data_IF_494941337753
#
_entry.id   IF_494941337753
#
_cell.length_a   1.000
_cell.length_b   1.000
_cell.length_c   1.000
_cell.angle_alpha   90.00
_cell.angle_beta   90.00
_cell.angle_gamma   90.00
#
_symmetry.space_group_name_H-M   'P 1'
#
loop_
_entity.id
_entity.type
_entity.pdbx_description
1 polymer ?
#
# COMPACT_ATOMS: atom_id res chain seq x y z
N UNK A 1 -9.63 -27.59 -11.69
CA UNK A 1 -8.63 -27.44 -11.20
C UNK A 1 -8.14 -28.82 -10.87
N UNK A 2 -6.44 -28.73 -11.10
CA UNK A 2 -5.96 -29.70 -10.38
C UNK A 2 -5.32 -29.66 -9.12
N UNK A 3 -4.96 -30.54 -8.37
CA UNK A 3 -4.83 -30.02 -6.93
C UNK A 3 -3.31 -29.21 -6.93
N UNK A 4 -2.50 -29.17 -8.09
CA UNK A 4 -1.36 -28.06 -8.36
C UNK A 4 -1.41 -26.69 -8.43
N UNK A 5 -2.82 -26.63 -9.04
CA UNK A 5 -3.17 -25.33 -8.95
C UNK A 5 -3.81 -24.80 -7.99
N UNK A 6 -4.40 -25.46 -7.23
CA UNK A 6 -4.93 -25.26 -5.13
C UNK A 6 -3.55 -25.07 -4.78
N UNK A 7 -2.43 -25.72 -4.92
CA UNK A 7 -0.96 -25.63 -4.46
C UNK A 7 -0.49 -23.89 -4.32
N UNK A 8 -0.35 -24.06 -5.90
CA UNK A 8 -0.14 -22.22 -6.79
C UNK A 8 -0.86 -20.91 -6.08
N UNK A 9 -2.66 -21.54 -6.16
CA UNK A 9 -3.10 -20.29 -5.32
C UNK A 9 -2.76 -19.88 -3.80
N UNK A 10 -2.49 -21.30 -2.76
CA UNK A 10 -2.07 -20.92 -1.87
C UNK A 10 -0.54 -20.19 -1.51
N UNK A 11 -0.20 -20.76 -2.30
CA UNK A 11 1.34 -20.34 -2.37
C UNK A 11 1.45 -18.66 -3.14
N UNK A 12 0.54 -18.19 -4.11
CA UNK A 12 0.55 -16.53 -4.38
C UNK A 12 -0.03 -16.36 -3.04
N UNK A 13 -1.40 -16.41 -2.56
CA UNK A 13 -2.08 -15.98 -1.64
C UNK A 13 -0.97 -15.66 -0.64
N UNK A 14 0.29 -16.97 -0.05
CA UNK A 14 1.02 -16.23 0.87
C UNK A 14 2.12 -15.39 0.82
N UNK A 15 2.61 -15.31 -0.82
CA UNK A 15 3.69 -14.58 -1.22
C UNK A 15 2.63 -12.86 -1.29
N UNK A 16 1.55 -13.07 -1.80
CA UNK A 16 0.88 -11.79 -2.12
C UNK A 16 0.80 -11.08 -0.22
N UNK A 17 0.12 -11.60 0.43
CA UNK A 17 0.00 -10.99 1.86
C UNK A 17 1.56 -11.10 2.48
N UNK A 18 2.50 -11.65 1.79
CA UNK A 18 3.55 -11.30 2.65
C UNK A 18 4.35 -9.98 2.07
N UNK A 19 4.04 -9.67 0.48
CA UNK A 19 4.48 -8.60 -0.38
C UNK A 19 3.49 -7.29 0.49
N UNK A 20 2.50 -7.43 0.55
CA UNK A 20 2.08 -6.05 1.05
C UNK A 20 1.97 -5.93 2.71
N UNK A 21 2.31 -6.95 3.57
CA UNK A 21 2.85 -6.68 4.96
C UNK A 21 3.97 -6.10 4.82
N UNK A 22 4.80 -6.05 4.36
CA UNK A 22 6.81 -6.06 4.06
C UNK A 22 6.43 -4.23 3.71
N UNK A 23 5.76 -4.10 2.32
CA UNK A 23 5.06 -2.83 1.98
C UNK A 23 4.40 -2.19 2.98
N UNK A 24 3.51 -2.78 3.64
CA UNK A 24 3.16 -1.71 4.43
C UNK A 24 3.49 -0.76 5.80
N UNK A 25 4.87 -2.02 6.20
CA UNK A 25 5.70 -1.56 7.24
C UNK A 25 6.74 -0.50 6.41
N UNK A 26 7.23 -0.81 5.59
CA UNK A 26 8.29 -0.08 4.88
C UNK A 26 7.71 1.58 4.82
N UNK A 27 6.48 1.87 4.41
CA UNK A 27 6.02 2.72 4.56
C UNK A 27 5.85 3.35 5.47
N UNK A 28 4.92 2.54 6.20
CA UNK A 28 4.77 3.47 7.71
C UNK A 28 6.17 3.88 8.46
N UNK A 29 7.10 3.44 8.30
CA UNK A 29 8.62 3.12 8.88
C UNK A 29 8.91 4.75 7.95
N UNK A 30 8.93 4.82 6.77
CA UNK A 30 9.01 5.90 5.43
C UNK A 30 8.62 7.35 6.03
N UNK A 31 7.19 7.28 6.67
CA UNK A 31 6.17 8.32 6.46
C UNK A 31 6.00 8.82 8.16
N UNK A 32 6.47 7.75 9.22
CA UNK A 32 5.82 8.27 10.69
C UNK A 32 6.64 9.68 10.95
N UNK A 33 8.24 9.85 10.62
CA UNK A 33 8.21 11.15 11.29
C UNK A 33 7.73 12.64 10.48
N UNK A 34 6.83 12.24 9.73
CA UNK A 34 6.55 13.15 8.45
C UNK A 34 5.02 13.33 8.77
N UNK A 35 4.00 12.58 9.15
CA UNK A 35 2.97 12.44 9.85
C UNK A 35 2.73 12.96 11.07
N UNK A 36 3.75 12.87 11.84
CA UNK A 36 3.72 14.24 13.28
C UNK A 36 3.56 15.66 12.98
N UNK A 37 4.01 16.21 11.75
CA UNK A 37 4.34 17.55 11.47
C UNK A 37 3.30 17.60 10.53
N UNK A 38 2.45 16.94 9.61
CA UNK A 38 1.29 17.46 8.93
C UNK A 38 0.27 17.43 9.74
N UNK A 39 0.09 16.51 10.75
CA UNK A 39 -1.24 16.31 11.94
C UNK A 39 -1.36 17.45 12.64
N UNK A 40 0.05 18.17 12.77
CA UNK A 40 -0.14 19.28 13.77
C UNK A 40 -0.60 20.88 13.50
N UNK A 41 -0.46 20.53 11.99
CA UNK A 41 -0.67 21.97 11.04
C UNK A 41 -1.97 21.72 10.39
N UNK A 42 -3.04 20.78 10.32
CA UNK A 42 -3.95 20.22 9.39
C UNK A 42 -5.26 19.55 10.34
N UNK A 43 -5.68 20.63 11.25
CA UNK A 43 -7.57 20.08 11.42
C UNK A 43 -8.37 21.08 11.81
N UNK A 44 -8.27 22.74 11.26
CA UNK A 44 -8.96 23.54 11.26
C UNK A 44 -10.50 23.37 10.07
N UNK A 45 -10.30 22.75 9.13
CA UNK A 45 -11.91 22.16 7.90
C UNK A 45 -11.87 21.05 7.77
N UNK A 46 -13.36 20.99 7.74
CA UNK A 46 -13.99 19.85 7.27
C UNK A 46 -13.33 18.71 6.64
N UNK A 47 -12.76 19.37 5.30
CA UNK A 47 -12.48 18.86 4.06
C UNK A 47 -11.12 18.58 4.15
N UNK A 48 -10.43 19.64 4.93
CA UNK A 48 -9.05 19.19 5.32
C UNK A 48 -8.62 17.76 6.12
N UNK A 49 -9.29 17.65 7.00
CA UNK A 49 -9.77 16.37 7.98
C UNK A 49 -9.60 15.38 7.16
N UNK A 50 -10.96 15.53 5.99
CA UNK A 50 -10.83 14.16 5.36
C UNK A 50 -10.09 13.71 4.57
N UNK A 51 -9.49 15.02 3.51
CA UNK A 51 -8.34 14.65 2.65
C UNK A 51 -6.78 14.19 3.39
N UNK A 52 -6.84 14.79 4.52
CA UNK A 52 -5.88 14.45 5.53
C UNK A 52 -5.96 12.66 6.05
N UNK A 53 -6.83 12.63 6.67
CA UNK A 53 -7.29 10.67 6.37
C UNK A 53 -6.98 10.02 5.25
N UNK A 54 -7.57 10.66 4.77
CA UNK A 54 -7.81 9.67 2.76
C UNK A 54 -6.01 9.78 2.56
N UNK A 55 -5.19 10.96 2.77
CA UNK A 55 -3.64 10.53 2.39
C UNK A 55 -3.25 9.54 3.50
N UNK A 56 -3.09 10.11 4.71
CA UNK A 56 -2.66 9.41 5.63
C UNK A 56 -3.00 7.84 5.59
N UNK A 57 -4.20 7.42 5.64
CA UNK A 57 -4.15 6.03 5.00
C UNK A 57 -4.26 5.38 3.86
N UNK A 58 -4.29 6.26 3.06
CA UNK A 58 -3.24 5.58 1.83
C UNK A 58 -2.13 5.75 1.90
N UNK A 59 -1.11 6.11 2.38
CA UNK A 59 0.40 6.06 2.70
C UNK A 59 0.80 5.06 3.14
N UNK A 60 -0.08 4.89 4.42
CA UNK A 60 -0.09 4.03 5.89
C UNK A 60 -0.62 2.55 5.51
N UNK A 61 -1.65 2.18 4.32
CA UNK A 61 -2.11 1.28 4.42
C UNK A 61 -2.55 0.66 5.60
N UNK A 62 -3.09 0.97 6.82
CA UNK A 62 -3.58 0.98 7.62
C UNK A 62 -4.66 2.26 8.29
N UNK A 63 -5.57 1.41 8.25
CA UNK A 63 -7.17 2.37 8.71
C UNK A 63 -7.17 2.31 10.28
N UNK A 64 -6.87 1.28 10.37
CA UNK A 64 -7.04 0.70 12.24
C UNK A 64 -5.78 1.62 13.19
N UNK A 65 -4.74 1.57 12.50
CA UNK A 65 -3.09 2.86 13.08
C UNK A 65 -3.76 3.89 13.14
N UNK A 66 -4.35 4.69 11.89
CA UNK A 66 -4.81 6.00 11.59
C UNK A 66 -5.75 6.16 12.65
N UNK A 67 -6.84 5.32 12.84
CA UNK A 67 -7.53 5.89 13.87
C UNK A 67 -7.09 5.78 15.29
N UNK A 68 -6.48 4.69 15.81
CA UNK A 68 -6.21 4.77 17.14
C UNK A 68 -5.01 6.15 17.15
N UNK A 69 -4.70 6.47 16.05
CA UNK A 69 -3.55 7.68 16.48
C UNK A 69 -4.65 9.09 16.43
N UNK A 70 -5.52 8.91 15.77
CA UNK A 70 -6.53 10.11 15.62
C UNK A 70 -7.66 9.96 17.06
N UNK A 71 -7.92 8.77 17.56
CA UNK A 71 -7.94 8.71 19.15
C UNK A 71 -6.90 9.04 20.00
N UNK A 72 -5.75 9.11 20.06
CA UNK A 72 -4.55 9.64 20.69
C UNK A 72 -4.79 10.98 20.70
N UNK A 73 -5.16 11.45 19.68
CA UNK A 73 -5.15 12.84 19.36
C UNK A 73 -6.28 13.70 20.28
N UNK A 74 -7.26 13.39 19.98
CA UNK A 74 -8.80 13.53 21.11
C UNK A 74 -8.25 13.48 22.44
N UNK A 75 -7.44 12.63 22.66
CA UNK A 75 -7.42 12.04 24.05
C UNK A 75 -6.19 13.12 24.47
N UNK A 76 -5.82 13.83 24.25
CA UNK A 76 -4.57 14.32 24.37
C UNK A 76 -4.68 15.85 24.30
N UNK A 77 -6.11 16.42 23.58
CA UNK A 77 -6.26 17.48 23.47
C UNK A 77 -6.06 18.13 22.31
N UNK A 78 -5.23 17.35 21.50
CA UNK A 78 -4.94 18.33 20.39
C UNK A 78 -6.12 18.67 19.13
N UNK A 79 -6.97 17.39 18.80
CA UNK A 79 -8.09 17.67 18.42
C UNK A 79 -9.22 17.24 18.90
N UNK A 80 -10.67 18.09 18.17
CA UNK A 80 -11.63 17.68 18.85
C UNK A 80 -12.72 16.33 18.08
N UNK A 81 -13.52 15.38 18.98
CA UNK A 81 -13.76 14.56 18.29
C UNK A 81 -14.70 15.17 16.85
N UNK A 82 -15.27 15.97 16.65
CA UNK A 82 -15.68 16.68 15.37
C UNK A 82 -14.63 16.53 14.12
N UNK A 83 -13.37 16.61 14.74
CA UNK A 83 -12.45 16.72 13.25
C UNK A 83 -11.70 15.49 13.43
N UNK A 84 -11.85 14.40 14.11
CA UNK A 84 -11.77 13.17 14.72
C UNK A 84 -12.74 12.70 13.45
N UNK A 85 -14.46 12.91 13.29
CA UNK A 85 -15.15 12.16 12.32
C UNK A 85 -14.39 12.47 11.07
N UNK A 86 -13.91 13.38 10.37
CA UNK A 86 -13.69 13.46 9.47
C UNK A 86 -12.82 13.30 8.73
N UNK A 87 -11.61 12.67 9.93
CA UNK A 87 -10.15 11.73 9.00
C UNK A 87 -10.44 10.32 9.69
N UNK A 88 -11.51 10.21 10.02
CA UNK A 88 -11.67 8.83 10.47
C UNK A 88 -12.13 8.38 8.78
N UNK A 89 -13.54 9.31 8.43
CA UNK A 89 -14.31 9.18 7.27
C UNK A 89 -13.16 9.04 5.71
N UNK A 90 -12.03 9.87 5.69
CA UNK A 90 -11.03 9.87 5.14
C UNK A 90 -10.15 8.77 5.16
N UNK A 91 -9.86 8.57 6.23
CA UNK A 91 -8.94 6.81 6.43
C UNK A 91 -9.91 5.78 5.87
N UNK A 92 -11.29 5.46 5.77
CA UNK A 92 -11.98 4.72 5.27
C UNK A 92 -11.99 4.36 4.09
N UNK A 93 -12.19 5.78 3.19
CA UNK A 93 -11.95 5.96 1.54
C UNK A 93 -10.62 5.88 1.13
N UNK A 94 -9.80 6.38 2.07
CA UNK A 94 -8.10 6.26 1.82
C UNK A 94 -7.74 4.84 1.51
N UNK A 95 -8.29 3.31 2.66
CA UNK A 95 -8.36 2.69 2.04
C UNK A 95 -8.83 1.37 0.65
N UNK A 96 -9.26 2.28 0.38
CA UNK A 96 -9.37 1.93 -1.65
C UNK A 96 -8.32 2.65 -2.14
N UNK A 97 -7.75 2.86 -1.66
CA UNK A 97 -6.58 3.37 -2.66
C UNK A 97 -5.04 2.06 -3.17
N UNK A 98 -4.90 1.15 -2.15
CA UNK A 98 -4.43 -0.26 -2.26
C UNK A 98 -5.42 -1.22 -3.55
N UNK A 99 -6.78 -1.18 -3.74
CA UNK A 99 -7.69 -1.84 -4.55
C UNK A 99 -7.55 -0.63 -5.89
N UNK A 100 -7.57 0.64 -6.26
CA UNK A 100 -7.04 1.10 -7.13
C UNK A 100 -5.73 0.69 -8.03
N UNK A 101 -4.76 0.54 -7.15
CA UNK A 101 -3.25 0.20 -6.88
C UNK A 101 -3.84 -0.89 -7.76
N UNK A 102 -4.03 -2.23 -7.27
CA UNK A 102 -4.27 -3.43 -7.67
C UNK A 102 -5.01 -3.26 -8.77
N UNK A 103 -6.22 -2.48 -9.15
CA UNK A 103 -6.96 -2.51 -10.37
C UNK A 103 -6.65 -2.38 -12.06
N UNK A 104 -5.29 -1.61 -11.57
CA UNK A 104 -4.29 -1.26 -12.44
C UNK A 104 -3.85 -2.77 -13.75
N UNK A 105 -3.63 -3.77 -12.57
CA UNK A 105 -3.12 -5.13 -13.22
C UNK A 105 -3.94 -5.79 -13.91
N UNK A 106 -5.21 -5.75 -14.07
CA UNK A 106 -6.10 -5.81 -14.76
C UNK A 106 -6.41 -5.03 -16.10
N UNK A 107 -5.67 -4.58 -16.31
CA UNK A 107 -6.05 -3.25 -17.92
C UNK A 107 -5.63 -4.34 -18.88
N UNK A 108 -6.31 -5.51 -19.83
CA UNK A 108 -5.87 -5.37 -20.88
C UNK A 108 -5.89 -4.87 -21.92
N UNK A 109 -4.82 -4.67 -22.69
CA UNK A 109 -4.94 -3.83 -24.44
C UNK A 109 -3.38 -4.31 -24.76
N UNK A 110 -3.92 -3.92 -26.27
CA UNK A 110 -2.60 -4.74 -27.01
C UNK A 110 -1.88 -3.50 -27.54
N UNK A 111 -2.05 -2.05 -27.01
CA UNK A 111 -1.33 -0.74 -27.50
C UNK A 111 0.04 -1.15 -26.30
N UNK A 112 1.16 -0.30 -27.02
CA UNK A 112 2.40 -0.31 -25.89
C UNK A 112 2.24 0.21 -25.16
N UNK A 113 1.53 1.23 -25.07
CA UNK A 113 1.33 1.95 -23.85
C UNK A 113 0.59 1.31 -22.75
N UNK A 114 -0.10 0.98 -22.76
CA UNK A 114 -1.17 -0.14 -22.37
C UNK A 114 0.02 -1.47 -21.46
N UNK A 115 0.69 -2.04 -21.96
CA UNK A 115 1.91 -3.27 -21.90
C UNK A 115 3.27 -2.12 -21.05
N UNK A 116 3.83 -1.36 -21.16
CA UNK A 116 4.70 -0.48 -20.29
C UNK A 116 3.34 -0.25 -19.01
N UNK A 117 2.46 -0.09 -18.94
CA UNK A 117 1.58 0.28 -17.90
C UNK A 117 0.93 -0.87 -17.14
N UNK A 118 1.20 -2.52 -17.60
CA UNK A 118 1.24 -3.80 -16.98
C UNK A 118 1.82 -3.53 -16.02
N UNK A 119 1.47 -3.90 -14.93
CA UNK A 119 2.86 -3.94 -13.24
C UNK A 119 3.23 -5.31 -13.57
N UNK A 120 2.83 -6.17 -13.89
CA UNK A 120 3.57 -7.65 -14.33
C UNK A 120 5.42 -7.54 -15.22
N UNK A 121 5.05 -6.47 -16.26
CA UNK A 121 5.84 -6.16 -17.43
C UNK A 121 7.34 -5.42 -16.70
N UNK A 122 7.04 -4.02 -15.58
CA UNK A 122 7.99 -3.09 -14.93
C UNK A 122 8.35 -4.19 -13.62
N UNK A 123 7.53 -4.82 -12.97
CA UNK A 123 7.86 -5.79 -11.82
C UNK A 123 9.24 -5.83 -11.58
N UNK A 124 9.57 -7.11 -12.52
CA UNK A 124 11.02 -6.86 -12.56
C UNK A 124 12.14 -6.21 -12.37
N UNK A 125 11.66 -5.10 -13.12
CA UNK A 125 12.29 -3.58 -12.81
C UNK A 125 12.45 -3.33 -11.52
N UNK A 126 11.39 -3.12 -11.53
CA UNK A 126 11.40 -2.64 -9.49
C UNK A 126 11.51 -3.41 -8.53
N UNK A 127 11.94 -4.78 -8.85
CA UNK A 127 12.78 -5.90 -7.97
C UNK A 127 13.61 -5.42 -7.90
N UNK A 128 14.53 -5.16 -9.31
CA UNK A 128 15.82 -5.11 -9.03
C UNK A 128 16.38 -3.75 -8.68
N UNK A 129 15.45 -2.87 -8.79
CA UNK A 129 16.17 -1.28 -7.98
C UNK A 129 15.88 -1.33 -6.56
N UNK A 130 14.47 -1.60 -6.54
CA UNK A 130 14.28 -2.62 -4.68
C UNK A 130 15.46 -3.28 -4.32
N UNK A 131 15.59 -4.12 -4.76
CA UNK A 131 17.27 -4.87 -4.01
C UNK A 131 18.19 -4.31 -4.22
N UNK A 132 18.88 -3.54 -5.33
CA UNK A 132 19.91 -2.60 -5.28
C UNK A 132 19.97 -1.69 -4.25
N UNK A 133 19.00 -0.58 -3.91
CA UNK A 133 18.52 -0.15 -2.65
C UNK A 133 18.58 -0.75 -1.65
N UNK A 134 18.09 -1.63 -1.71
CA UNK A 134 18.24 -2.47 0.17
C UNK A 134 19.39 -3.07 0.46
N UNK A 135 19.70 -4.22 -0.34
CA UNK A 135 21.14 -4.34 -0.53
C UNK A 135 22.79 -3.59 -0.35
N UNK A 136 22.53 -2.37 -1.44
CA UNK A 136 24.00 -1.67 -1.56
C UNK A 136 23.88 -0.14 -0.91
N UNK A 137 22.70 0.28 -0.41
CA UNK A 137 22.83 1.96 0.09
C UNK A 137 22.17 1.57 1.58
N UNK A 138 23.44 2.17 2.30
CA UNK A 138 23.40 1.97 3.88
C UNK A 138 22.47 3.15 4.27
N UNK A 139 21.95 4.42 3.79
CA UNK A 139 21.49 5.10 4.01
C UNK A 139 20.13 4.61 4.51
N UNK A 140 19.51 4.76 5.55
CA UNK A 140 17.85 3.81 6.49
C UNK A 140 16.85 4.18 5.30
N UNK A 141 17.03 5.75 5.31
CA UNK A 141 15.67 5.97 4.23
C UNK A 141 15.67 5.54 3.06
N UNK A 142 16.45 5.08 2.26
CA UNK A 142 16.57 4.74 1.06
C UNK A 142 16.01 3.08 1.26
N UNK A 143 16.73 2.11 1.84
CA UNK A 143 16.73 1.19 2.61
C UNK A 143 14.94 0.84 2.57
N UNK A 144 14.14 1.70 3.37
CA UNK A 144 12.80 1.68 3.68
C UNK A 144 12.53 1.99 2.19
N UNK A 145 12.60 2.56 1.06
CA UNK A 145 12.23 3.09 -0.02
C UNK A 145 12.80 1.58 -0.98
N UNK A 146 13.80 1.00 -0.69
CA UNK A 146 13.89 -0.22 -1.43
C UNK A 146 13.26 -1.52 -1.26
N UNK A 147 12.38 -1.20 0.33
CA UNK A 147 11.76 -2.21 0.99
C UNK A 147 10.25 -1.93 0.29
N UNK A 148 10.12 -0.96 0.16
CA UNK A 148 8.70 -0.78 -0.31
C UNK A 148 8.73 -0.86 -1.95
N UNK A 149 9.50 -1.08 -2.50
CA UNK A 149 9.00 -1.31 -3.62
C UNK A 149 9.79 -3.06 -4.10
N UNK A 150 10.20 -3.15 -3.22
CA UNK A 150 10.35 -4.99 -2.81
C UNK A 150 9.41 -5.47 -2.67
N UNK A 151 8.70 -4.99 -1.77
CA UNK A 151 6.88 -5.36 -1.19
C UNK A 151 5.82 -5.39 -2.60
N UNK A 152 6.07 -4.24 -2.89
CA UNK A 152 5.30 -3.90 -4.22
C UNK A 152 5.63 -5.18 -5.19
N UNK A 153 6.70 -5.49 -5.49
CA UNK A 153 7.07 -6.19 -6.47
C UNK A 153 6.74 -7.81 -6.31
N UNK A 154 6.89 -8.06 -5.13
CA UNK A 154 6.49 -9.56 -4.38
C UNK A 154 4.89 -9.90 -4.36
N UNK A 155 4.45 -8.65 -4.22
CA UNK A 155 2.58 -8.51 -4.00
C UNK A 155 2.14 -8.81 -5.81
N UNK A 156 2.79 -8.12 -6.32
CA UNK A 156 2.42 -8.31 -7.60
C UNK A 156 2.75 -9.56 -8.18
N UNK A 157 3.72 -10.39 -8.01
CA UNK A 157 4.17 -11.35 -8.50
C UNK A 157 3.01 -12.87 -7.58
N UNK A 158 3.03 -12.29 -5.98
CA UNK A 158 1.65 -13.22 -5.45
C UNK A 158 0.45 -13.09 -6.06
N UNK A 159 0.48 -12.10 -6.51
CA UNK A 159 -1.32 -11.90 -7.43
C UNK A 159 -1.23 -12.73 -8.89
N UNK A 160 -0.02 -12.49 -9.42
CA UNK A 160 0.17 -13.43 -11.13
C UNK A 160 -0.33 -14.26 -11.26
N UNK A 161 0.91 -15.28 -9.80
CA UNK A 161 0.92 -16.60 -9.79
C UNK A 161 -0.96 -17.14 -9.36
N UNK A 162 -1.50 -16.22 -8.62
CA UNK A 162 -2.67 -16.57 -8.00
C UNK A 162 -4.02 -16.67 -9.66
N UNK A 163 -3.77 -15.37 -9.95
CA UNK A 163 -4.46 -15.46 -11.40
C UNK A 163 -4.19 -16.53 -12.52
N UNK A 164 -3.04 -16.99 -12.35
CA UNK A 164 -2.55 -17.85 -13.05
C UNK A 164 -3.32 -19.49 -13.05
N UNK A 165 -3.38 -19.75 -10.90
CA UNK A 165 -4.09 -20.90 -10.57
C UNK A 165 -5.29 -20.87 -11.49
N UNK A 166 -6.18 -19.87 -11.30
CA UNK A 166 -7.53 -19.64 -11.85
C UNK A 166 -7.86 -19.42 -12.85
N UNK A 167 -7.28 -19.42 -13.61
CA UNK A 167 -7.68 -19.34 -15.20
C UNK A 167 -8.08 -20.69 -15.95
N UNK A 168 -7.78 -21.55 -15.19
CA UNK A 168 -8.49 -22.97 -15.86
C UNK A 168 -9.64 -23.13 -14.84
N UNK A 169 -10.55 -22.02 -14.30
CA UNK A 169 -12.14 -22.15 -14.20
C UNK A 169 -12.89 -20.91 -14.93
N UNK A 170 -12.32 -20.16 -15.67
CA UNK A 170 -12.72 -19.18 -16.18
C UNK A 170 -13.48 -19.09 -17.46
#
# INVERSE_FOLDING_TARGET
MSIFNIINLIGGLAIFLFGMTLMGEALERRAGNQLKNVLSKLTTNKYKGFLLGLIVTAIIQSSSATTVMVVGFVNSGIMVLRQAINVIMGANIGTTATTWLLSLIGIEGDAWFVQILKPTSFTPILALIGCIMYCFINEKKKKHTGLILLGFSVLIFGMDMMSEAVKPLA
#
